data_IF_474556694048
#
_entry.id   IF_474556694048
#
_cell.length_a   1.000
_cell.length_b   1.000
_cell.length_c   1.000
_cell.angle_alpha   90.00
_cell.angle_beta   90.00
_cell.angle_gamma   90.00
#
_symmetry.space_group_name_H-M   'P 1'
#
loop_
_entity.id
_entity.type
_entity.pdbx_description
1 polymer ?
#
# COMPACT_ATOMS: atom_id res chain seq x y z
N UNK A 1 15.18 0.07 18.98
CA UNK A 1 16.04 0.94 19.74
C UNK A 1 16.55 2.32 19.27
N UNK A 2 16.18 2.59 18.07
CA UNK A 2 16.27 4.21 16.91
C UNK A 2 15.88 4.97 18.30
N UNK A 3 14.54 4.96 19.14
CA UNK A 3 14.06 6.33 19.80
C UNK A 3 14.59 5.77 21.03
N UNK A 4 15.18 4.43 21.92
CA UNK A 4 15.73 4.76 23.17
C UNK A 4 17.38 5.42 23.15
N UNK A 5 17.90 5.41 22.12
CA UNK A 5 18.82 6.19 21.16
C UNK A 5 19.03 7.42 21.26
N UNK A 6 17.62 7.85 20.68
CA UNK A 6 17.55 9.05 20.48
C UNK A 6 17.24 10.01 21.95
N UNK A 7 16.51 9.57 22.81
CA UNK A 7 16.24 9.68 24.04
C UNK A 7 17.66 9.95 25.03
N UNK A 8 18.46 9.28 25.09
CA UNK A 8 19.86 8.96 25.74
C UNK A 8 20.76 9.87 25.18
N UNK A 9 20.86 10.23 23.95
CA UNK A 9 21.35 11.04 23.20
C UNK A 9 20.99 12.53 23.54
N UNK A 10 19.76 12.82 23.83
CA UNK A 10 18.81 13.78 24.42
C UNK A 10 19.15 14.20 25.66
N UNK A 11 18.94 13.02 26.59
CA UNK A 11 19.63 13.35 28.28
C UNK A 11 20.91 13.68 28.18
N UNK A 12 22.26 13.04 27.22
CA UNK A 12 23.20 13.39 27.59
C UNK A 12 23.67 14.90 27.09
N UNK A 13 23.07 15.35 25.93
CA UNK A 13 22.83 16.95 25.50
C UNK A 13 21.94 17.79 26.56
N UNK A 14 21.58 17.18 27.51
CA UNK A 14 21.05 18.18 28.19
C UNK A 14 21.75 17.88 30.13
N UNK A 15 22.63 17.41 29.80
CA UNK A 15 23.39 16.97 31.00
C UNK A 15 22.58 16.41 32.33
N UNK A 16 21.63 15.55 31.57
CA UNK A 16 20.64 14.38 32.68
C UNK A 16 21.46 13.38 32.91
N UNK A 17 22.22 13.03 32.05
CA UNK A 17 23.40 11.88 32.27
C UNK A 17 24.68 11.88 31.59
N UNK A 18 26.00 11.62 32.32
CA UNK A 18 27.09 12.01 32.10
C UNK A 18 27.64 11.25 30.77
N UNK A 19 27.14 9.87 30.48
CA UNK A 19 27.35 9.54 29.20
C UNK A 19 26.29 8.93 28.78
N UNK A 20 26.62 8.78 27.16
CA UNK A 20 25.11 8.18 26.00
C UNK A 20 25.92 6.70 26.36
N UNK A 21 24.91 5.72 27.02
CA UNK A 21 25.40 4.43 27.10
C UNK A 21 25.32 3.45 25.50
N UNK A 22 24.60 4.13 24.28
CA UNK A 22 24.64 4.09 23.31
C UNK A 22 25.25 4.76 21.96
N UNK A 23 26.83 5.30 22.65
CA UNK A 23 27.89 5.78 21.84
C UNK A 23 28.19 4.95 21.17
N UNK A 24 28.80 4.00 20.86
CA UNK A 24 29.51 3.72 20.02
C UNK A 24 28.47 1.99 19.31
N UNK A 25 27.02 2.18 19.76
CA UNK A 25 26.31 1.11 18.90
C UNK A 25 25.73 1.89 17.78
N UNK A 26 26.54 1.14 16.90
CA UNK A 26 26.16 2.22 15.37
C UNK A 26 24.83 1.29 14.78
N UNK A 27 23.47 1.82 14.80
CA UNK A 27 22.55 1.20 14.33
C UNK A 27 22.34 0.65 13.11
N UNK A 28 22.19 -0.60 12.71
CA UNK A 28 22.53 -0.63 11.40
C UNK A 28 21.26 -0.43 10.89
N UNK A 29 20.43 -0.25 10.02
CA UNK A 29 19.67 0.34 8.96
C UNK A 29 19.79 -1.12 8.31
N UNK A 30 18.67 -1.98 8.45
CA UNK A 30 18.06 -3.32 7.55
C UNK A 30 17.69 -2.66 6.16
N UNK A 31 18.48 -2.40 5.19
CA UNK A 31 17.94 -2.02 3.84
C UNK A 31 17.08 -3.10 3.81
N UNK A 32 15.39 -2.49 3.62
CA UNK A 32 14.33 -3.33 3.21
C UNK A 32 14.01 -3.60 1.68
N UNK A 33 14.20 -4.73 1.00
CA UNK A 33 14.25 -4.57 -0.33
C UNK A 33 13.22 -4.83 -0.52
N UNK A 34 12.87 -3.89 -2.15
CA UNK A 34 11.65 -3.56 -2.58
C UNK A 34 11.99 -4.40 -3.77
N UNK A 35 10.19 -5.18 -3.20
CA UNK A 35 10.06 -6.24 -4.34
C UNK A 35 9.00 -5.76 -5.37
N UNK A 36 9.34 -5.62 -6.79
CA UNK A 36 8.36 -5.53 -7.74
C UNK A 36 7.31 -6.84 -8.60
N UNK A 37 6.58 -5.96 -9.37
CA UNK A 37 6.32 -7.42 -10.44
C UNK A 37 6.73 -7.79 -11.62
N UNK A 38 6.72 -8.49 -11.90
CA UNK A 38 7.36 -8.50 -13.47
C UNK A 38 6.25 -8.81 -14.05
N UNK A 39 6.49 -8.21 -15.58
CA UNK A 39 5.34 -8.28 -16.14
C UNK A 39 4.74 -9.72 -16.68
N UNK A 40 5.40 -10.50 -16.83
CA UNK A 40 4.96 -11.93 -17.03
C UNK A 40 4.48 -12.39 -15.37
N UNK A 41 4.92 -12.26 -14.55
CA UNK A 41 3.83 -12.27 -12.98
C UNK A 41 2.52 -11.28 -12.93
N UNK A 42 2.64 -10.52 -13.95
CA UNK A 42 1.49 -9.13 -14.09
C UNK A 42 0.10 -10.02 -14.81
N UNK A 43 0.81 -10.79 -15.96
CA UNK A 43 -0.44 -11.14 -17.12
C UNK A 43 -0.96 -12.50 -16.15
N UNK A 44 0.02 -13.22 -15.88
CA UNK A 44 -0.65 -14.30 -14.62
C UNK A 44 -1.64 -13.71 -13.70
N UNK A 45 -1.35 -12.76 -13.23
CA UNK A 45 -2.26 -12.17 -12.45
C UNK A 45 -3.71 -11.54 -13.23
N UNK A 46 -3.31 -11.40 -14.42
CA UNK A 46 -4.82 -10.82 -14.45
C UNK A 46 -5.89 -12.21 -15.09
N UNK A 47 -5.24 -12.71 -15.60
CA UNK A 47 -6.49 -14.15 -15.86
C UNK A 47 -6.38 -15.51 -14.60
N UNK A 48 -5.95 -14.96 -13.63
CA UNK A 48 -6.66 -15.82 -12.51
C UNK A 48 -7.87 -15.37 -11.90
N UNK A 49 -9.19 -16.60 -12.62
CA UNK A 49 -10.14 -16.17 -12.20
C UNK A 49 -10.67 -16.34 -10.51
N UNK A 50 -10.92 -15.91 -9.87
CA UNK A 50 -11.13 -15.84 -8.18
C UNK A 50 -12.74 -17.30 -8.26
N UNK A 51 -12.68 -17.86 -7.42
CA UNK A 51 -13.96 -18.73 -6.64
C UNK A 51 -14.68 -18.17 -5.41
N UNK A 52 -13.02 -17.48 -4.65
CA UNK A 52 -13.95 -16.85 -3.75
C UNK A 52 -14.80 -15.42 -3.76
N UNK A 53 -14.98 -14.27 -3.85
CA UNK A 53 -15.30 -13.31 -3.84
C UNK A 53 -14.39 -12.07 -3.24
N UNK A 54 -14.36 -12.91 -1.86
CA UNK A 54 -13.13 -12.20 -1.20
C UNK A 54 -11.76 -12.33 -1.30
N UNK A 55 -11.59 -13.16 -2.04
CA UNK A 55 -10.16 -12.99 -2.54
C UNK A 55 -10.44 -12.27 -3.79
N UNK A 56 -10.86 -12.54 -4.65
CA UNK A 56 -11.42 -11.28 -6.00
C UNK A 56 -11.45 -9.85 -5.28
N UNK A 57 -11.97 -9.55 -4.21
CA UNK A 57 -12.32 -8.11 -3.14
C UNK A 57 -10.49 -7.79 -3.16
N UNK A 58 -10.50 -8.69 -2.18
CA UNK A 58 -8.58 -8.45 -2.27
C UNK A 58 -7.88 -8.10 -3.30
N UNK A 59 -8.21 -9.12 -4.41
CA UNK A 59 -7.43 -8.77 -5.54
C UNK A 59 -7.73 -7.61 -6.29
N UNK A 60 -8.93 -7.41 -6.16
CA UNK A 60 -8.77 -6.15 -7.24
C UNK A 60 -8.57 -4.83 -6.12
N UNK A 61 -8.69 -4.29 -5.45
CA UNK A 61 -8.48 -3.39 -4.16
C UNK A 61 -6.71 -3.87 -4.29
N UNK A 62 -5.59 -4.83 -4.54
CA UNK A 62 -4.67 -4.78 -4.61
C UNK A 62 -3.82 -4.22 -5.95
N UNK A 63 -4.81 -4.03 -7.36
CA UNK A 63 -4.34 -3.64 -8.08
C UNK A 63 -4.35 -2.66 -8.83
N UNK A 64 -5.70 -2.33 -7.77
CA UNK A 64 -6.29 -0.58 -7.75
C UNK A 64 -5.21 0.04 -6.76
N UNK A 65 -4.44 -0.45 -6.05
CA UNK A 65 -3.45 0.10 -5.42
C UNK A 65 -1.98 -0.09 -5.85
N UNK A 66 -1.73 -0.91 -6.69
CA UNK A 66 -0.64 -1.14 -7.39
C UNK A 66 -0.09 -0.34 -8.34
N UNK A 67 -1.61 0.12 -9.36
CA UNK A 67 -1.50 1.45 -10.58
C UNK A 67 -1.73 2.44 -9.75
N UNK A 68 -2.57 2.72 -9.21
CA UNK A 68 -2.54 4.14 -8.64
C UNK A 68 -1.58 4.54 -7.55
N UNK A 69 -0.70 3.95 -7.00
CA UNK A 69 0.01 4.25 -5.93
C UNK A 69 -0.49 4.36 -4.74
N UNK A 70 -1.55 4.61 -4.78
CA UNK A 70 -2.20 4.86 -3.39
C UNK A 70 -1.92 3.84 -2.23
N UNK A 71 -1.46 4.29 -1.18
CA UNK A 71 -1.50 3.11 0.20
C UNK A 71 -2.37 2.68 0.60
N UNK A 72 -3.03 1.53 1.06
CA UNK A 72 -3.72 0.79 1.96
C UNK A 72 -4.85 2.37 2.45
N UNK A 73 -4.33 2.63 3.61
CA UNK A 73 -4.77 3.65 4.27
C UNK A 73 -5.77 4.59 3.66
N UNK A 74 -4.87 5.50 2.54
CA UNK A 74 -5.73 6.03 1.55
C UNK A 74 -7.04 5.49 0.59
N UNK A 75 -6.72 4.24 -0.04
CA UNK A 75 -7.42 3.19 -0.45
C UNK A 75 -9.03 2.93 0.43
N UNK A 76 -8.49 2.82 1.89
CA UNK A 76 -9.36 2.53 2.54
C UNK A 76 -10.51 3.56 2.93
N UNK A 77 -9.61 5.09 2.86
CA UNK A 77 -10.92 6.14 3.44
C UNK A 77 -11.40 7.02 2.32
N UNK A 78 -10.44 7.05 0.88
CA UNK A 78 -11.24 6.95 -0.42
C UNK A 78 -12.85 6.87 -0.58
N UNK A 79 -13.20 8.47 -0.91
CA UNK A 79 -14.36 8.61 -1.07
C UNK A 79 -14.53 9.03 -2.69
N UNK A 80 -16.41 8.64 -2.56
CA UNK A 80 -16.43 9.32 -4.03
C UNK A 80 -16.66 10.79 -4.77
N UNK A 81 -16.40 11.44 -3.51
CA UNK A 81 -16.44 13.01 -3.26
C UNK A 81 -14.82 13.25 -4.10
N UNK A 82 -14.55 12.33 -3.73
CA UNK A 82 -13.03 12.58 -3.90
C UNK A 82 -12.44 12.37 -5.53
N UNK A 83 -13.36 11.61 -6.36
CA UNK A 83 -13.03 11.60 -7.11
C UNK A 83 -14.03 12.41 -8.63
N UNK A 84 -13.22 13.14 -9.33
CA UNK A 84 -13.56 14.41 -10.60
C UNK A 84 -13.19 14.31 -11.83
N UNK A 85 -14.03 14.24 -12.17
CA UNK A 85 -13.57 14.02 -13.87
C UNK A 85 -12.35 12.50 -14.27
N UNK A 86 -12.78 11.16 -13.46
CA UNK A 86 -11.82 10.04 -13.24
C UNK A 86 -10.71 10.28 -12.52
N UNK A 87 -10.22 11.68 -11.79
CA UNK A 87 -9.19 11.94 -11.48
C UNK A 87 -8.94 12.16 -9.78
N UNK A 88 -8.26 11.13 -8.84
CA UNK A 88 -8.93 11.04 -7.60
C UNK A 88 -8.17 12.00 -6.61
N UNK A 89 -8.26 13.24 -5.95
CA UNK A 89 -7.76 13.88 -5.41
C UNK A 89 -7.88 13.60 -3.70
N UNK A 90 -6.64 13.78 -3.32
CA UNK A 90 -6.36 13.07 -1.91
C UNK A 90 -5.33 13.53 -1.52
N UNK A 91 -5.38 13.93 -0.09
CA UNK A 91 -4.20 14.03 0.96
C UNK A 91 -3.74 13.27 1.28
N UNK A 92 -2.58 12.34 1.50
CA UNK A 92 -1.91 11.10 1.69
C UNK A 92 -2.17 11.23 3.16
N UNK A 93 -2.33 10.18 3.98
CA UNK A 93 -2.76 10.19 4.97
C UNK A 93 -1.13 10.06 5.66
N UNK A 94 -0.49 9.38 5.05
CA UNK A 94 1.20 9.23 5.38
C UNK A 94 2.17 10.25 5.74
N UNK A 95 2.06 11.00 4.55
CA UNK A 95 2.67 12.16 4.39
C UNK A 95 1.85 13.72 4.30
N UNK A 96 1.46 13.56 4.10
CA UNK A 96 -0.11 14.85 4.07
C UNK A 96 0.54 15.35 2.92
N UNK A 97 0.91 15.07 2.33
CA UNK A 97 0.90 15.26 0.89
C UNK A 97 -0.38 15.47 -0.08
N UNK A 98 -0.56 16.29 -0.92
CA UNK A 98 -1.48 16.21 -1.90
C UNK A 98 -1.34 15.09 -3.05
N UNK A 99 -2.42 14.52 -3.56
CA UNK A 99 -1.86 13.51 -4.74
C UNK A 99 -3.17 13.92 -5.65
N UNK A 100 -2.59 13.99 -7.19
CA UNK A 100 -3.63 13.52 -8.26
C UNK A 100 -3.35 12.71 -8.85
N UNK A 101 -4.21 11.64 -9.40
CA UNK A 101 -3.69 10.65 -9.68
C UNK A 101 -5.49 10.16 -11.12
N UNK A 102 -4.37 10.17 -12.04
CA UNK A 102 -5.30 9.89 -13.12
C UNK A 102 -6.10 8.28 -13.00
N UNK A 103 -7.79 7.81 -13.37
CA UNK A 103 -8.03 6.67 -13.05
C UNK A 103 -8.16 5.91 -14.70
N UNK A 104 -7.06 5.16 -14.82
CA UNK A 104 -7.38 3.84 -15.73
C UNK A 104 -8.52 3.68 -16.12
N UNK A 105 -9.03 2.99 -17.21
CA UNK A 105 -9.99 2.16 -17.25
C UNK A 105 -10.64 1.19 -16.48
N UNK A 106 -9.56 0.40 -16.18
CA UNK A 106 -9.48 -0.70 -15.19
C UNK A 106 -9.72 -0.42 -13.79
N UNK A 107 -9.14 0.89 -13.18
CA UNK A 107 -9.91 1.64 -11.83
C UNK A 107 -11.34 2.13 -11.99
N UNK A 108 -11.99 2.50 -13.10
CA UNK A 108 -13.01 2.66 -13.31
C UNK A 108 -14.20 1.30 -13.67
N UNK A 109 -13.73 0.47 -14.03
CA UNK A 109 -14.45 -0.98 -14.17
C UNK A 109 -14.23 -1.27 -12.61
N UNK A 110 -12.80 -1.76 -11.81
CA UNK A 110 -12.93 -2.02 -10.19
C UNK A 110 -14.47 -1.00 -9.65
N UNK A 111 -14.11 0.49 -9.75
CA UNK A 111 -14.77 1.42 -9.06
C UNK A 111 -16.61 0.87 -8.69
N UNK A 112 -16.68 0.40 -10.41
CA UNK A 112 -18.39 0.11 -10.94
C UNK A 112 -18.51 -1.07 -10.33
N UNK A 113 -17.62 -1.83 -10.29
CA UNK A 113 -18.19 -3.11 -9.61
C UNK A 113 -18.08 -3.46 -8.04
N UNK A 114 -17.69 -2.45 -7.25
CA UNK A 114 -18.22 -2.05 -6.17
C UNK A 114 -18.64 -0.98 -5.48
N UNK A 115 -19.94 -0.70 -6.41
CA UNK A 115 -20.67 0.73 -6.09
C UNK A 115 -21.89 0.57 -5.28
N UNK A 116 -22.59 -0.91 -5.78
CA UNK A 116 -23.31 -1.20 -4.96
C UNK A 116 -23.13 -1.99 -3.85
N UNK A 117 -21.81 -1.84 -2.77
CA UNK A 117 -21.77 -2.47 -1.76
C UNK A 117 -22.43 -1.88 -0.56
N UNK A 118 -23.36 -2.38 0.13
CA UNK A 118 -24.08 -2.04 0.77
C UNK A 118 -22.99 -1.41 2.06
N UNK A 119 -21.89 -2.06 2.39
CA UNK A 119 -20.63 -2.23 3.07
C UNK A 119 -19.43 -0.63 2.93
N UNK A 120 -19.89 -0.07 2.25
CA UNK A 120 -19.10 0.91 1.62
C UNK A 120 -19.46 2.24 2.68
N UNK A 121 -20.47 2.33 2.70
CA UNK A 121 -21.41 4.03 2.85
C UNK A 121 -20.70 4.99 1.83
N UNK A 122 -20.37 6.05 2.71
CA UNK A 122 -19.91 6.89 1.81
C UNK A 122 -18.34 6.93 1.35
N UNK A 123 -17.47 5.61 1.12
CA UNK A 123 -16.46 5.18 0.62
C UNK A 123 -16.46 4.54 -0.84
N UNK A 124 -15.41 4.50 -1.16
CA UNK A 124 -15.83 3.65 -2.58
C UNK A 124 -15.68 2.42 -2.34
N UNK A 125 -14.72 1.71 -1.37
CA UNK A 125 -14.20 0.33 -1.02
C UNK A 125 -14.81 0.26 0.29
N UNK A 126 -15.12 -1.56 -0.04
CA UNK A 126 -15.40 -1.78 1.71
C UNK A 126 -14.46 -2.36 2.41
N UNK A 127 -13.26 -1.95 1.95
CA UNK A 127 -11.97 -2.85 2.25
C UNK A 127 -11.42 -3.21 4.02
N UNK A 128 -11.60 -4.56 3.84
CA UNK A 128 -11.19 -5.13 5.00
C UNK A 128 -9.52 -5.09 5.84
N UNK A 129 -9.59 -4.98 6.76
CA UNK A 129 -7.89 -4.43 7.48
C UNK A 129 -6.79 -5.06 6.76
N UNK A 130 -5.66 -3.93 6.81
CA UNK A 130 -4.82 -4.32 6.25
C UNK A 130 -4.02 -5.62 6.61
N UNK A 131 -3.86 -6.12 7.33
CA UNK A 131 -3.25 -7.20 8.33
C UNK A 131 -4.10 -8.89 7.44
N UNK A 132 -5.46 -8.40 7.80
CA UNK A 132 -6.27 -9.70 6.44
C UNK A 132 -5.83 -9.42 5.25
N UNK A 133 -6.03 -8.34 4.33
CA UNK A 133 -5.98 -8.23 3.30
C UNK A 133 -4.49 -8.72 3.06
N UNK A 134 -3.28 -9.04 3.59
CA UNK A 134 -1.83 -9.31 3.42
C UNK A 134 -1.92 -10.46 3.55
N UNK A 135 -2.65 -11.31 5.10
CA UNK A 135 -2.89 -12.61 4.47
C UNK A 135 -3.68 -13.37 3.44
N UNK A 136 -4.74 -12.61 2.43
CA UNK A 136 -5.24 -13.39 1.30
C UNK A 136 -4.31 -13.31 0.58
N UNK A 137 -3.54 -11.77 0.39
CA UNK A 137 -2.75 -11.16 -0.85
C UNK A 137 -1.31 -12.82 -0.36
N UNK A 138 -0.58 -13.30 0.19
CA UNK A 138 0.14 -14.03 0.75
C UNK A 138 -0.39 -15.53 -0.09
N UNK A 139 -1.69 -15.84 0.08
CA UNK A 139 -2.31 -16.86 -0.30
C UNK A 139 -2.43 -17.06 -1.59
N UNK A 140 -2.83 -15.60 -2.23
CA UNK A 140 -2.63 -15.51 -3.48
C UNK A 140 -1.24 -15.45 -4.10
N UNK A 141 -0.48 -14.67 -4.04
CA UNK A 141 1.03 -15.16 -4.20
C UNK A 141 1.51 -16.95 -4.25
N UNK A 142 1.24 -17.64 -3.29
CA UNK A 142 1.80 -18.76 -3.23
C UNK A 142 0.79 -19.66 -4.47
N UNK A 143 -0.57 -19.30 -4.51
CA UNK A 143 -1.49 -20.03 -5.45
C UNK A 143 -0.99 -20.00 -6.89
N UNK A 144 -0.35 -18.48 -6.89
CA UNK A 144 0.05 -18.56 -8.78
C UNK A 144 1.77 -18.85 -8.59
N UNK A 145 2.17 -19.72 -7.60
CA UNK A 145 3.73 -19.69 -7.76
C UNK A 145 4.75 -18.95 -7.84
N UNK A 146 4.38 -17.42 -6.81
CA UNK A 146 5.39 -16.61 -7.06
C UNK A 146 5.96 -17.20 -5.74
N UNK A 147 7.30 -16.65 -5.94
CA UNK A 147 8.97 -16.24 -5.31
C UNK A 147 8.62 -15.34 -4.02
N UNK A 148 7.71 -14.48 -4.17
CA UNK A 148 8.10 -13.24 -3.58
C UNK A 148 7.00 -13.21 -2.66
N UNK A 149 6.50 -12.68 -1.65
CA UNK A 149 5.13 -12.69 -0.97
C UNK A 149 4.49 -11.10 -1.12
N UNK A 150 3.35 -11.27 -1.83
CA UNK A 150 2.49 -10.35 -2.08
C UNK A 150 2.49 -9.63 -0.62
N UNK A 151 2.34 -8.47 -0.89
CA UNK A 151 1.74 -7.75 0.27
C UNK A 151 1.27 -6.02 -0.05
N UNK A 152 0.40 -5.38 0.41
CA UNK A 152 0.01 -4.33 0.12
C UNK A 152 1.03 -2.72 0.06
N UNK A 153 2.48 -4.00 0.48
CA UNK A 153 3.60 -2.66 0.40
C UNK A 153 4.44 -3.33 -0.94
N UNK A 154 4.41 -4.30 -1.31
CA UNK A 154 4.55 -4.22 -2.81
C UNK A 154 4.85 -2.80 -3.06
N UNK A 155 5.71 -2.75 -4.31
CA UNK A 155 6.40 -1.61 -4.63
C UNK A 155 5.46 -1.46 -5.73
N UNK A 156 4.76 -0.22 -5.41
CA UNK A 156 3.55 -0.03 -6.45
C UNK A 156 4.45 0.50 -7.53
N UNK A 157 3.62 0.82 -8.97
CA UNK A 157 4.34 0.94 -10.17
C UNK A 157 4.05 2.48 -10.09
N UNK A 158 5.38 3.33 -9.93
CA UNK A 158 4.78 4.74 -9.69
C UNK A 158 5.60 4.67 -10.73
N UNK A 159 5.07 5.24 -11.58
CA UNK A 159 5.71 5.84 -13.57
C UNK A 159 7.19 6.26 -13.20
N UNK A 160 8.22 5.58 -13.03
CA UNK A 160 9.35 5.63 -13.60
C UNK A 160 9.94 5.42 -14.79
N UNK A 161 8.87 4.95 -15.76
CA UNK A 161 8.86 4.80 -16.85
C UNK A 161 7.88 5.76 -17.70
N UNK A 162 6.94 6.33 -17.22
CA UNK A 162 6.13 7.37 -18.19
C UNK A 162 7.22 9.06 -17.83
N UNK A 163 7.63 8.97 -19.50
CA UNK A 163 8.23 10.60 -19.74
C UNK A 163 7.19 11.30 -20.29
N UNK A 164 6.55 12.02 -19.38
CA UNK A 164 5.90 13.08 -20.34
C UNK A 164 6.59 14.58 -19.62
#
# INVERSE_FOLDING_TARGET
MRHIKQVTTDAYRNNDIDRDPFYDITLTVKKTERFFLSEEELVVLKEIEFKNKILEEVWDLFLFCYYTGLGYSDLKNLRYTDIVDNVVYVERIKTGNDCCIPLLKIHQEIIEKYKDDSRADDHVFSACACQRMNLYLKDIGIACGFRKVLTTHVTRYMEDFIGY
#
